data_IF_830073421536
#
_entry.id   IF_830073421536
#
_cell.length_a   1.000
_cell.length_b   1.000
_cell.length_c   1.000
_cell.angle_alpha   90.00
_cell.angle_beta   90.00
_cell.angle_gamma   90.00
#
_symmetry.space_group_name_H-M   'P 1'
#
loop_
_entity.id
_entity.type
_entity.pdbx_description
1 polymer ?
#
# COMPACT_ATOMS: atom_id res chain seq x y z
N UNK A 1 -2.51 16.76 3.03
CA UNK A 1 -1.90 16.92 2.02
C UNK A 1 -0.32 16.28 2.31
N UNK A 2 0.26 15.56 2.01
CA UNK A 2 1.87 15.51 2.50
C UNK A 2 2.90 16.32 1.58
N UNK A 3 3.82 16.61 2.67
CA UNK A 3 4.57 17.41 2.05
C UNK A 3 6.38 16.70 1.37
N UNK A 4 5.83 16.15 -0.63
CA UNK A 4 6.43 15.87 -1.21
C UNK A 4 5.99 16.59 -2.14
N UNK A 5 7.23 16.59 -3.19
CA UNK A 5 7.08 17.28 -4.66
C UNK A 5 5.99 16.86 -5.38
N UNK A 6 5.48 15.66 -5.28
CA UNK A 6 4.34 15.17 -6.14
C UNK A 6 2.83 15.34 -5.22
N UNK A 7 3.00 16.22 -3.96
CA UNK A 7 1.82 16.14 -3.09
C UNK A 7 1.24 15.17 -3.10
N UNK A 8 1.06 13.97 -2.47
CA UNK A 8 -0.24 12.80 -2.26
C UNK A 8 -1.12 13.16 -0.96
N UNK A 9 -1.84 12.76 -1.08
CA UNK A 9 -3.38 13.18 -0.85
C UNK A 9 -3.41 11.71 -0.05
N UNK A 10 -3.68 12.18 1.48
CA UNK A 10 -4.52 11.43 2.55
C UNK A 10 -5.75 11.31 2.30
N UNK A 11 -6.89 10.05 1.96
CA UNK A 11 -8.16 10.37 1.85
C UNK A 11 -8.31 9.06 2.81
N UNK A 12 -9.56 9.52 3.95
CA UNK A 12 -10.03 8.53 5.06
C UNK A 12 -11.96 8.37 4.48
N UNK A 13 -12.15 7.24 3.95
CA UNK A 13 -13.31 6.29 3.15
C UNK A 13 -14.16 5.88 4.44
N UNK A 14 -15.33 6.25 4.23
CA UNK A 14 -16.61 5.38 5.27
C UNK A 14 -16.54 4.26 4.36
N UNK A 15 -16.73 3.32 5.43
CA UNK A 15 -16.70 1.93 4.98
C UNK A 15 -18.97 1.59 4.40
N UNK A 16 -19.04 0.60 3.73
CA UNK A 16 -20.90 0.36 4.03
C UNK A 16 -20.88 0.13 5.22
N UNK A 17 -20.59 -0.66 5.83
CA UNK A 17 -20.17 -1.39 7.49
C UNK A 17 -20.51 0.40 8.41
N UNK A 18 -20.56 1.38 8.39
CA UNK A 18 -20.41 2.42 8.86
C UNK A 18 -19.66 2.56 9.90
N UNK A 19 -18.94 1.63 10.65
CA UNK A 19 -18.39 1.45 12.21
C UNK A 19 -16.66 1.64 11.73
N UNK A 20 -16.60 1.60 10.25
CA UNK A 20 -14.98 1.58 9.94
C UNK A 20 -14.58 2.41 8.86
N UNK A 21 -13.90 3.41 9.49
CA UNK A 21 -13.12 4.21 8.70
C UNK A 21 -11.70 3.54 7.76
N UNK A 22 -11.89 3.90 6.58
CA UNK A 22 -10.58 3.38 5.65
C UNK A 22 -9.41 4.46 5.82
N UNK A 23 -8.40 4.57 5.69
CA UNK A 23 -7.39 5.49 5.14
C UNK A 23 -6.07 4.80 3.84
N UNK A 24 -6.38 5.97 2.76
CA UNK A 24 -5.37 5.54 2.05
C UNK A 24 -4.92 6.53 1.46
N UNK A 25 -3.95 6.64 1.03
CA UNK A 25 -2.96 7.52 0.20
C UNK A 25 -3.11 7.70 -1.12
N UNK A 26 -3.51 8.53 -1.73
CA UNK A 26 -3.87 8.70 -3.47
C UNK A 26 -2.49 9.74 -3.89
N UNK A 27 -1.72 9.37 -5.02
CA UNK A 27 -0.71 9.55 -5.49
C UNK A 27 -1.00 9.62 -7.15
N UNK A 28 -0.44 11.05 -7.55
CA UNK A 28 -0.29 11.17 -8.80
C UNK A 28 0.83 11.68 -9.59
N UNK A 29 1.46 11.35 -10.39
CA UNK A 29 2.60 11.38 -11.15
C UNK A 29 3.60 10.37 -11.16
N UNK A 30 3.41 9.24 -9.98
CA UNK A 30 3.83 8.22 -9.51
C UNK A 30 3.73 6.98 -10.89
N UNK A 31 4.52 6.22 -11.05
CA UNK A 31 4.35 4.46 -11.47
C UNK A 31 4.43 4.04 -10.32
N UNK A 32 3.59 3.03 -9.72
CA UNK A 32 3.18 2.62 -8.24
C UNK A 32 3.49 0.98 -8.54
N UNK A 33 3.60 0.67 -10.34
CA UNK A 33 3.92 -0.93 -10.56
C UNK A 33 5.31 -1.59 -9.88
N UNK A 34 5.93 -0.21 -10.22
CA UNK A 34 7.44 -1.03 -9.55
C UNK A 34 7.42 -1.32 -7.75
N UNK A 35 6.94 -0.20 -6.91
CA UNK A 35 6.58 -0.30 -5.25
C UNK A 35 5.72 -1.69 -5.28
N UNK A 36 4.29 -1.85 -5.96
CA UNK A 36 3.67 -3.35 -5.84
C UNK A 36 4.34 -4.02 -6.15
N UNK A 37 5.48 -4.43 -7.06
CA UNK A 37 6.17 -5.65 -7.45
C UNK A 37 6.91 -6.14 -6.35
N UNK A 38 7.42 -4.65 -5.64
CA UNK A 38 8.65 -5.31 -4.43
C UNK A 38 7.78 -5.39 -3.08
N UNK A 39 6.73 -4.85 -2.99
CA UNK A 39 5.66 -5.23 -1.52
C UNK A 39 5.26 -6.82 -1.79
N UNK A 40 4.65 -6.94 -3.12
CA UNK A 40 4.27 -8.40 -3.37
C UNK A 40 5.76 -9.37 -3.11
N UNK A 41 6.88 -9.25 -3.31
CA UNK A 41 8.02 -10.33 -3.08
C UNK A 41 8.46 -9.89 -1.72
N UNK A 42 8.06 -8.69 -0.60
CA UNK A 42 8.37 -9.06 0.67
C UNK A 42 6.95 -9.84 1.42
N UNK A 43 5.56 -9.58 0.89
CA UNK A 43 4.54 -10.60 1.14
C UNK A 43 4.73 -12.03 1.23
N UNK A 44 5.83 -12.53 -0.14
CA UNK A 44 5.94 -13.80 -0.53
C UNK A 44 6.86 -14.56 0.29
N UNK A 45 8.23 -13.22 0.66
CA UNK A 45 8.96 -13.79 1.71
C UNK A 45 8.38 -13.83 3.12
N UNK A 46 8.03 -12.78 3.89
CA UNK A 46 6.96 -13.13 4.49
C UNK A 46 6.07 -14.35 4.95
N UNK A 47 5.43 -15.07 4.00
CA UNK A 47 4.89 -16.21 3.99
C UNK A 47 5.70 -17.55 4.34
N UNK A 48 6.85 -17.10 3.47
CA UNK A 48 8.28 -18.28 3.14
C UNK A 48 8.13 -18.58 4.61
N UNK A 49 9.07 -17.23 5.36
CA UNK A 49 9.37 -17.03 6.51
C UNK A 49 8.81 -18.18 7.63
N UNK A 50 7.46 -17.06 7.26
CA UNK A 50 6.09 -18.22 8.60
C UNK A 50 5.90 -19.51 8.67
N UNK A 51 6.41 -20.38 6.80
CA UNK A 51 6.11 -21.46 7.23
C UNK A 51 7.03 -22.03 8.05
N UNK A 52 8.48 -21.46 8.06
CA UNK A 52 9.51 -22.47 8.35
C UNK A 52 9.62 -21.84 10.37
N UNK A 53 8.31 -21.35 10.34
CA UNK A 53 7.77 -20.57 11.96
C UNK A 53 9.17 -19.50 12.44
N UNK A 54 9.64 -18.72 11.64
CA UNK A 54 10.16 -17.45 11.50
C UNK A 54 9.07 -16.25 11.06
N UNK A 55 9.05 -15.60 12.39
CA UNK A 55 8.13 -14.10 12.26
C UNK A 55 8.63 -13.25 12.40
N UNK A 56 9.45 -12.15 11.41
CA UNK A 56 9.57 -11.14 11.51
C UNK A 56 8.79 -9.87 11.63
N UNK A 57 7.45 -9.70 11.87
CA UNK A 57 6.53 -8.94 12.01
C UNK A 57 6.55 -8.08 10.90
N UNK A 58 6.63 -8.56 10.02
CA UNK A 58 6.65 -7.51 8.51
C UNK A 58 5.24 -6.97 8.74
N UNK A 59 4.95 -5.66 8.30
CA UNK A 59 3.89 -4.90 7.75
C UNK A 59 3.73 -4.57 6.85
N UNK A 60 3.48 -5.29 5.44
CA UNK A 60 3.37 -5.19 4.03
C UNK A 60 2.46 -4.11 4.20
N UNK A 61 2.43 -3.01 3.64
CA UNK A 61 1.24 -2.49 3.38
C UNK A 61 0.66 -2.55 1.82
N UNK A 62 -0.71 -2.49 1.56
CA UNK A 62 -1.12 -2.51 0.08
C UNK A 62 -0.93 -1.35 -0.73
N UNK A 63 -0.87 -1.31 -1.96
CA UNK A 63 -0.29 -0.84 -2.41
C UNK A 63 -1.24 -1.24 -4.46
N UNK A 64 -1.88 -0.42 -4.58
CA UNK A 64 -2.30 -0.46 -5.80
C UNK A 64 -1.90 0.53 -7.29
N UNK A 65 -1.63 0.20 -8.45
CA UNK A 65 -1.10 0.91 -9.37
C UNK A 65 -2.88 1.07 -10.74
N UNK A 66 -3.38 2.39 -10.22
CA UNK A 66 -4.84 1.84 -10.94
C UNK A 66 -4.77 2.37 -12.40
N UNK A 67 -3.23 3.26 -12.54
CA UNK A 67 -2.73 3.81 -14.18
C UNK A 67 -1.32 3.60 -14.18
N UNK A 68 -0.82 3.96 -15.01
CA UNK A 68 1.39 4.44 -15.43
C UNK A 68 1.14 5.93 -14.38
N UNK A 69 0.51 5.98 -13.92
CA UNK A 69 0.70 7.78 -13.27
C UNK A 69 -0.16 7.85 -11.81
N UNK A 70 -0.96 7.06 -11.29
CA UNK A 70 -2.05 7.27 -10.31
C UNK A 70 -2.17 5.54 -9.56
N UNK A 71 -2.43 5.71 -8.18
CA UNK A 71 -2.65 4.88 -7.11
C UNK A 71 -2.99 5.21 -6.44
N UNK A 72 -2.93 4.01 -5.06
CA UNK A 72 -3.22 4.00 -4.18
C UNK A 72 -2.18 3.32 -3.31
N UNK A 73 -1.99 4.14 -1.82
CA UNK A 73 -1.52 3.24 -1.05
C UNK A 73 -2.20 3.11 0.44
#
# INVERSE_FOLDING_TARGET
LFKSALMPCRLTFVTEDGDREYVAIFKHGDDLRQDQLILQTITLMDKLLRKENLDLKLTPYCVLATSTKHGFV
#
